data_IF_934309601291
#
_entry.id   IF_934309601291
#
_cell.length_a   1.000
_cell.length_b   1.000
_cell.length_c   1.000
_cell.angle_alpha   90.00
_cell.angle_beta   90.00
_cell.angle_gamma   90.00
#
_symmetry.space_group_name_H-M   'P 1'
#
loop_
_entity.id
_entity.type
_entity.pdbx_description
1 polymer ?
#
# COMPACT_ATOMS: atom_id res chain seq x y z
N UNK A 1 -1.81 18.62 -13.48
CA UNK A 1 -2.73 19.12 -12.39
C UNK A 1 -2.82 18.34 -11.87
N UNK A 2 -2.57 18.50 -10.26
CA UNK A 2 -2.09 17.67 -9.24
C UNK A 2 -3.78 17.00 -8.91
N UNK A 3 -4.20 16.22 -9.05
CA UNK A 3 -5.39 15.47 -8.15
C UNK A 3 -4.73 15.82 -6.91
N UNK A 4 -5.00 16.71 -5.98
CA UNK A 4 -5.21 16.92 -4.25
C UNK A 4 -5.60 15.58 -3.88
N UNK A 5 -4.61 14.31 -3.36
CA UNK A 5 -5.73 13.37 -3.39
C UNK A 5 -5.97 13.18 -1.58
N UNK A 6 -7.17 13.81 -1.30
CA UNK A 6 -7.70 13.75 0.13
C UNK A 6 -7.78 12.71 1.11
N UNK A 7 -7.27 11.35 0.39
CA UNK A 7 -6.98 10.56 1.07
C UNK A 7 -5.60 10.13 1.88
N UNK A 8 -5.62 10.89 3.18
CA UNK A 8 -4.15 10.97 3.53
C UNK A 8 -3.66 8.74 3.92
N UNK A 9 -5.26 8.27 4.35
CA UNK A 9 -4.72 6.52 5.04
C UNK A 9 -6.22 5.83 4.37
N UNK A 10 -5.77 4.51 3.83
CA UNK A 10 -6.60 3.49 3.69
C UNK A 10 -6.72 2.47 5.10
N UNK A 11 -8.05 1.95 5.05
CA UNK A 11 -8.43 0.74 6.14
C UNK A 11 -8.34 -0.57 5.15
N UNK A 12 -7.26 -1.32 5.14
CA UNK A 12 -7.23 -2.30 4.88
C UNK A 12 -7.69 -3.92 5.90
N UNK A 13 -8.05 -5.01 5.69
CA UNK A 13 -7.86 -5.96 6.34
C UNK A 13 -6.66 -6.55 6.73
N UNK A 14 -6.27 -6.82 8.31
CA UNK A 14 -4.76 -7.22 8.75
C UNK A 14 -4.47 -8.25 8.08
N UNK A 15 -5.05 -9.20 7.24
CA UNK A 15 -4.71 -10.28 6.20
C UNK A 15 -3.85 -9.77 5.10
N UNK A 16 -4.58 -8.59 4.36
CA UNK A 16 -3.98 -8.56 3.31
C UNK A 16 -2.45 -7.73 4.08
N UNK A 17 -2.50 -6.83 4.97
CA UNK A 17 -1.56 -5.97 5.44
C UNK A 17 -0.32 -7.42 5.55
N UNK A 18 -0.69 -8.61 6.44
CA UNK A 18 -0.18 -9.63 6.89
C UNK A 18 0.82 -9.92 5.56
N UNK A 19 -0.02 -9.93 4.18
CA UNK A 19 0.36 -10.93 3.41
C UNK A 19 1.25 -10.03 2.67
N UNK A 20 1.29 -8.57 2.37
CA UNK A 20 2.23 -8.05 2.30
C UNK A 20 3.61 -7.68 2.49
N UNK A 21 3.11 -7.72 3.93
CA UNK A 21 4.98 -7.72 5.06
C UNK A 21 5.31 -9.26 4.59
N UNK A 22 4.70 -10.00 4.30
CA UNK A 22 5.29 -11.60 3.50
C UNK A 22 5.72 -11.58 2.31
N UNK A 23 5.32 -10.80 1.72
CA UNK A 23 5.88 -10.28 0.17
C UNK A 23 7.11 -9.99 -0.10
N UNK A 24 6.82 -8.74 0.78
CA UNK A 24 8.48 -7.60 0.93
C UNK A 24 9.85 -8.65 1.18
N UNK A 25 8.56 -9.42 2.63
CA UNK A 25 10.48 -9.72 3.15
C UNK A 25 10.79 -11.33 2.08
N UNK A 26 9.96 -12.20 1.48
CA UNK A 26 10.55 -12.71 -0.19
C UNK A 26 11.05 -11.94 -0.91
N UNK A 27 10.72 -10.54 -1.22
CA UNK A 27 11.40 -10.04 -1.89
C UNK A 27 12.75 -9.22 -1.91
N UNK A 28 12.59 -8.92 -0.47
CA UNK A 28 13.84 -8.31 -0.06
C UNK A 28 15.02 -9.54 -0.09
N UNK A 29 14.54 -10.39 0.23
CA UNK A 29 15.53 -11.79 0.60
C UNK A 29 15.92 -12.60 -0.48
N UNK A 30 14.72 -12.25 -1.69
CA UNK A 30 15.73 -12.69 -3.38
C UNK A 30 16.08 -11.65 -3.78
N UNK A 31 16.34 -10.26 -3.12
CA UNK A 31 17.15 -9.39 -3.82
C UNK A 31 18.66 -9.37 -3.29
N UNK A 32 18.39 -10.08 -1.55
CA UNK A 32 20.11 -10.04 -1.02
C UNK A 32 20.37 -11.18 -1.84
N UNK A 33 20.10 -12.19 -2.44
CA UNK A 33 20.53 -13.18 -3.01
C UNK A 33 21.29 -12.35 -4.28
N UNK A 34 20.61 -11.49 -5.64
CA UNK A 34 20.77 -11.36 -6.54
C UNK A 34 22.09 -10.55 -6.70
N UNK A 35 22.84 -9.86 -5.57
CA UNK A 35 23.93 -8.92 -5.21
C UNK A 35 24.26 -8.35 -6.10
N UNK A 36 23.28 -7.13 -6.69
CA UNK A 36 23.32 -6.09 -7.80
C UNK A 36 23.90 -5.10 -7.70
N UNK A 37 24.50 -3.89 -7.94
CA UNK A 37 24.26 -2.46 -7.92
C UNK A 37 23.22 -1.94 -7.77
N UNK A 38 22.93 -0.73 -6.53
CA UNK A 38 21.53 0.10 -6.38
C UNK A 38 20.19 -0.85 -5.60
N UNK A 39 21.04 -2.31 -4.90
CA UNK A 39 19.86 -2.99 -4.26
C UNK A 39 20.31 -2.42 -2.75
N UNK A 40 21.16 -1.82 -2.19
CA UNK A 40 20.79 -1.45 -0.99
C UNK A 40 20.32 -0.08 -0.66
N UNK A 41 20.09 0.24 -1.32
CA UNK A 41 18.96 1.49 -1.49
C UNK A 41 17.74 0.87 -1.26
N UNK A 42 17.46 0.16 -2.29
CA UNK A 42 15.76 -0.43 -2.27
C UNK A 42 15.28 -1.27 -1.50
N UNK A 43 16.21 -2.08 -0.61
CA UNK A 43 16.24 -2.52 0.48
C UNK A 43 15.83 -2.17 1.84
N UNK A 44 16.81 -1.04 2.06
CA UNK A 44 16.72 0.09 2.49
C UNK A 44 14.87 0.58 3.25
N UNK A 45 14.51 1.32 2.17
CA UNK A 45 12.97 1.74 1.27
C UNK A 45 11.81 0.24 1.80
N UNK A 46 12.21 -0.97 1.42
CA UNK A 46 11.27 -1.99 1.44
C UNK A 46 10.98 -2.08 3.05
N UNK A 47 12.29 -1.98 3.77
CA UNK A 47 12.54 -2.38 5.16
C UNK A 47 12.08 -1.36 6.36
N UNK A 48 11.63 -0.11 5.55
CA UNK A 48 11.12 1.08 6.04
C UNK A 48 9.80 0.79 5.84
N UNK A 49 9.08 0.88 4.96
CA UNK A 49 7.89 0.77 4.66
C UNK A 49 7.35 -0.67 5.23
N UNK A 50 8.12 -1.63 5.13
CA UNK A 50 7.74 -3.09 6.11
C UNK A 50 7.16 -2.77 7.49
N UNK A 51 8.34 -1.89 8.33
CA UNK A 51 8.68 -1.55 9.63
C UNK A 51 6.87 -0.44 9.58
N UNK A 52 6.55 0.47 8.96
CA UNK A 52 5.50 1.46 8.83
C UNK A 52 4.26 0.42 8.79
N UNK A 53 4.38 -0.49 8.29
CA UNK A 53 2.71 -1.20 8.14
C UNK A 53 2.53 -2.31 9.36
N UNK A 54 3.82 -2.87 10.34
CA UNK A 54 4.06 -3.60 11.33
C UNK A 54 3.51 -2.82 12.50
N UNK A 55 4.13 -1.81 12.62
CA UNK A 55 3.97 -0.78 13.83
C UNK A 55 2.21 -0.26 13.51
N UNK A 56 1.62 0.22 11.65
CA UNK A 56 -0.04 0.41 11.78
C UNK A 56 -0.63 -0.94 12.60
N UNK A 57 -0.05 -2.23 12.16
CA UNK A 57 -0.83 -3.41 12.66
C UNK A 57 -0.55 -3.92 14.21
N UNK A 58 0.28 -3.42 14.63
CA UNK A 58 0.59 -3.36 16.23
C UNK A 58 -0.43 -2.55 17.04
N UNK A 59 -0.88 -1.54 16.13
CA UNK A 59 -1.46 0.03 16.48
C UNK A 59 -3.14 -0.70 16.79
N UNK A 60 -3.46 -1.31 15.86
CA UNK A 60 -4.91 -1.07 15.63
C UNK A 60 -5.20 -3.02 16.12
N UNK A 61 -6.37 -2.24 17.38
CA UNK A 61 -6.98 -3.65 17.89
C UNK A 61 -8.31 -4.39 16.96
N UNK A 62 -8.50 -3.41 15.43
CA UNK A 62 -9.72 -4.34 14.58
C UNK A 62 -9.21 -4.87 13.71
N UNK A 63 -10.12 -6.05 13.03
CA UNK A 63 -10.26 -6.37 11.84
C UNK A 63 -9.27 -5.64 10.48
N UNK A 64 -9.37 -4.43 10.61
CA UNK A 64 -9.04 -3.82 9.91
C UNK A 64 -7.55 -2.80 10.34
N UNK A 65 -6.59 -2.46 9.70
CA UNK A 65 -5.43 -1.12 9.99
C UNK A 65 -5.82 -0.34 8.80
N UNK A 66 -5.55 0.77 9.51
CA UNK A 66 -5.54 2.21 8.69
C UNK A 66 -3.94 2.58 8.27
N UNK A 67 -3.63 2.21 7.05
CA UNK A 67 -2.33 2.85 6.74
C UNK A 67 -2.29 3.52 5.64
N UNK A 68 -1.01 5.05 5.87
CA UNK A 68 -0.80 5.83 4.71
C UNK A 68 -1.08 5.47 3.05
N UNK A 69 -1.22 6.09 2.63
CA UNK A 69 -1.50 6.12 1.11
C UNK A 69 -0.28 6.05 0.54
N UNK A 70 0.38 7.20 0.99
CA UNK A 70 2.00 6.86 0.34
C UNK A 70 2.74 5.86 0.64
N UNK A 71 2.78 5.00 1.63
CA UNK A 71 3.49 4.11 2.60
C UNK A 71 2.41 2.92 1.50
N UNK A 72 1.61 2.35 0.98
CA UNK A 72 0.84 1.25 0.52
C UNK A 72 1.42 1.55 -0.90
N UNK A 73 1.82 2.93 -1.92
CA UNK A 73 1.80 2.98 -3.04
C UNK A 73 3.38 2.69 -2.96
N UNK A 74 3.90 3.36 -2.24
CA UNK A 74 5.71 2.63 -2.27
C UNK A 74 5.92 1.51 -2.48
N UNK A 75 5.11 0.54 -1.26
CA UNK A 75 4.91 -1.05 -1.87
C UNK A 75 4.48 -1.48 -2.71
N UNK A 76 3.76 -1.38 -3.73
CA UNK A 76 2.63 -1.64 -4.90
C UNK A 76 3.73 -1.55 -5.69
N UNK A 77 4.43 -0.39 -5.62
CA UNK A 77 5.92 0.43 -6.75
C UNK A 77 6.79 -0.82 -6.68
N UNK A 78 7.31 -0.76 -5.22
CA UNK A 78 8.39 -1.91 -5.43
C UNK A 78 7.74 -3.98 -5.40
N UNK A 79 6.56 -3.90 -5.49
CA UNK A 79 6.16 -5.60 -5.59
C UNK A 79 6.26 -5.36 -7.04
N UNK A 80 5.37 -4.37 -7.68
CA UNK A 80 5.52 -4.16 -9.23
C UNK A 80 7.02 -4.47 -10.18
N UNK A 81 7.89 -3.18 -9.98
CA UNK A 81 9.43 -3.41 -10.25
C UNK A 81 10.12 -5.35 -9.39
N UNK A 82 9.56 -5.92 -8.66
CA UNK A 82 10.69 -6.66 -7.83
C UNK A 82 9.74 -8.06 -9.27
N UNK A 83 8.82 -7.62 -9.73
CA UNK A 83 7.68 -8.54 -10.50
C UNK A 83 8.23 -8.41 -11.66
N UNK A 84 8.91 -6.89 -12.46
CA UNK A 84 9.36 -6.58 -13.51
C UNK A 84 9.99 -7.23 -14.16
N UNK A 85 11.10 -7.26 -12.77
CA UNK A 85 12.61 -7.43 -13.15
C UNK A 85 12.99 -9.29 -12.83
N UNK A 86 12.10 -9.73 -12.79
CA UNK A 86 11.69 -11.47 -13.03
C UNK A 86 12.75 -11.38 -11.30
N UNK A 87 12.77 -11.08 -10.18
CA UNK A 87 13.33 -11.05 -9.16
C UNK A 87 13.10 -12.32 -8.24
N UNK A 88 13.56 -13.30 -8.11
CA UNK A 88 13.28 -14.70 -7.99
C UNK A 88 12.18 -15.46 -8.38
N UNK A 89 11.34 -16.87 -7.99
CA UNK A 89 10.64 -18.01 -8.71
C UNK A 89 9.71 -16.88 -9.29
N UNK A 90 8.86 -17.74 -10.18
CA UNK A 90 7.76 -17.55 -10.98
C UNK A 90 6.67 -17.13 -10.05
N UNK A 91 6.85 -18.54 -9.00
CA UNK A 91 5.90 -18.08 -7.63
C UNK A 91 5.66 -17.25 -7.29
N UNK A 92 6.81 -16.71 -6.63
CA UNK A 92 6.99 -15.24 -6.20
C UNK A 92 6.76 -13.81 -7.19
N UNK A 93 7.58 -14.04 -7.90
CA UNK A 93 6.56 -13.16 -9.36
C UNK A 93 5.35 -13.10 -9.15
N UNK A 94 4.50 -14.10 -9.63
CA UNK A 94 2.98 -14.28 -9.43
C UNK A 94 2.63 -13.97 -8.37
N UNK A 95 3.06 -14.07 -7.45
CA UNK A 95 2.52 -13.44 -5.66
C UNK A 95 2.85 -12.01 -5.56
N UNK A 96 4.07 -11.62 -6.42
CA UNK A 96 3.92 -10.13 -6.25
C UNK A 96 2.76 -9.35 -7.15
N UNK A 97 3.18 -9.66 -7.92
CA UNK A 97 1.66 -9.25 -8.58
C UNK A 97 0.42 -8.89 -8.68
N UNK A 98 -0.22 -10.56 -7.94
CA UNK A 98 -1.44 -10.02 -7.25
C UNK A 98 -1.90 -9.63 -6.17
N UNK A 99 -0.55 -9.24 -5.44
CA UNK A 99 -0.36 -8.06 -4.10
C UNK A 99 -0.38 -6.61 -4.10
N UNK A 100 0.63 -6.37 -5.49
CA UNK A 100 0.59 -5.04 -5.78
C UNK A 100 -1.07 -5.07 -6.14
N UNK A 101 -1.29 -5.33 -7.17
CA UNK A 101 -2.93 -5.08 -7.84
C UNK A 101 -3.80 -4.95 -6.65
N UNK A 102 -3.92 -5.97 -6.02
CA UNK A 102 -5.11 -5.66 -4.48
C UNK A 102 -4.32 -4.72 -3.50
N UNK A 103 -2.90 -3.67 -3.44
CA UNK A 103 -3.25 -3.07 -2.72
C UNK A 103 -3.75 -1.79 -3.76
N UNK A 104 -3.41 -1.71 -4.85
CA UNK A 104 -4.04 -0.51 -5.71
C UNK A 104 -4.88 -0.56 -5.68
N UNK A 105 -6.33 -1.19 -5.71
CA UNK A 105 -7.59 -1.68 -5.67
C UNK A 105 -7.91 -0.68 -4.20
N UNK A 106 -7.26 -1.01 -3.21
CA UNK A 106 -8.13 -0.14 -1.76
C UNK A 106 -7.52 0.70 -1.78
N UNK A 107 -5.98 1.49 -3.54
CA UNK A 107 -6.09 2.67 -2.81
C UNK A 107 -7.11 3.38 -3.88
N UNK A 108 -7.53 3.09 -4.79
CA UNK A 108 -8.21 2.99 -5.69
C UNK A 108 -9.96 3.63 -5.06
N UNK A 109 -10.27 2.17 -4.59
CA UNK A 109 -11.54 2.13 -3.83
C UNK A 109 -11.57 3.56 -2.66
N UNK A 110 -10.49 3.56 -2.04
CA UNK A 110 -10.49 4.96 -0.81
C UNK A 110 -10.91 6.14 -1.48
N UNK A 111 -9.94 6.44 -2.61
CA UNK A 111 -10.04 7.59 -3.59
C UNK A 111 -11.77 7.91 -3.73
N UNK A 112 -11.73 6.63 -4.54
CA UNK A 112 -13.73 6.65 -4.80
C UNK A 112 -14.56 7.20 -3.29
N UNK A 113 -14.35 6.43 -2.70
CA UNK A 113 -15.59 6.76 -1.54
C UNK A 113 -15.24 8.47 -0.96
N UNK A 114 -13.97 8.74 -0.81
CA UNK A 114 -13.65 10.11 -0.35
C UNK A 114 -14.23 11.01 -1.21
N UNK A 115 -14.24 10.73 -2.56
CA UNK A 115 -14.56 11.71 -3.66
C UNK A 115 -15.80 12.08 -3.25
N UNK A 116 -16.83 10.94 -3.33
CA UNK A 116 -18.20 10.80 -3.12
C UNK A 116 -18.53 11.37 -1.73
N UNK A 117 -17.90 11.29 -0.83
CA UNK A 117 -18.10 11.86 0.57
C UNK A 117 -18.07 13.55 0.53
N UNK A 118 -16.58 14.06 -0.60
CA UNK A 118 -16.65 15.25 -0.56
C UNK A 118 -18.17 15.80 -1.53
N UNK A 119 -18.72 15.42 -2.45
CA UNK A 119 -20.02 15.59 -2.89
C UNK A 119 -21.12 15.22 -2.44
N UNK A 120 -21.10 14.54 -0.83
CA UNK A 120 -22.11 14.51 -0.09
C UNK A 120 -22.14 15.56 1.04
N UNK A 121 -21.29 16.01 1.62
CA UNK A 121 -20.51 17.31 2.22
C UNK A 121 -21.51 18.99 1.85
N UNK A 122 -21.17 19.07 0.32
CA UNK A 122 -21.81 20.27 -0.45
C UNK A 122 -23.16 20.31 -0.77
N UNK A 123 -23.85 19.27 -0.42
CA UNK A 123 -25.30 18.85 -0.70
C UNK A 123 -25.97 19.46 0.26
N UNK A 124 -25.07 19.69 1.60
CA UNK A 124 -26.23 19.85 3.13
C UNK A 124 -26.02 21.19 3.19
N UNK A 125 -28.11 21.61 3.01
CA UNK A 125 -28.66 22.78 2.41
C UNK A 125 -28.00 23.87 3.60
N UNK A 126 -27.80 24.89 3.92
CA UNK A 126 -27.60 25.72 4.76
C UNK A 126 -29.02 26.13 5.84
N UNK A 127 -29.16 25.06 6.75
CA UNK A 127 -30.78 25.45 7.57
C UNK A 127 -30.80 26.71 7.95
N UNK A 128 -30.73 27.81 6.90
CA UNK A 128 -31.53 29.52 7.42
C UNK A 128 -32.38 29.27 8.40
N UNK A 129 -32.24 29.09 9.84
CA UNK A 129 -33.00 29.52 10.67
C UNK A 129 -33.49 31.04 10.63
N UNK A 130 -34.55 31.04 10.22
CA UNK A 130 -35.51 32.02 10.38
C UNK A 130 -36.04 32.55 11.91
#
# INVERSE_FOLDING_TARGET
MAVDTAVSSVAIPKSTAHQTITCLGALIQAHRQAAGPGVAQALGEMAEDSRALAGSLQSSGHTTVRVPVATLTRIAAHLTHGAQDEVGSEALQAALWRTAGRLQRWIADAAVQEAARAKTTDKRPARTRG
#
